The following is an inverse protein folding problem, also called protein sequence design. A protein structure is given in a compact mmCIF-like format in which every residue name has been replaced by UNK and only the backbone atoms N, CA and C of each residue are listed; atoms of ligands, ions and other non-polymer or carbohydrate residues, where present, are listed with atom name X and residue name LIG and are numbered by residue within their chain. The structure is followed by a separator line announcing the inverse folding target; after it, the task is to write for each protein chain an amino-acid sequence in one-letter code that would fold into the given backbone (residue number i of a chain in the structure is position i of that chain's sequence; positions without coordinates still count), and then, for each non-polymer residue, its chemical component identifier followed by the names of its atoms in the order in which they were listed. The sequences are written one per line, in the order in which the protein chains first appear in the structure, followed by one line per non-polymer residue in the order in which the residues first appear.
data_IF_975033442572
#
_entry.id   IF_975033442572
#
_cell.length_a   1.000
_cell.length_b   1.000
_cell.length_c   1.000
_cell.angle_alpha   90.00
_cell.angle_beta   90.00
_cell.angle_gamma   90.00
#
_symmetry.space_group_name_H-M   'P 1'
#
loop_
_entity.id
_entity.type
_entity.pdbx_description
1 polymer ?
#
# COMPACT_ATOMS: atom_id res chain seq x y z
N UNK A 1 -13.26 -4.66 20.71
CA UNK A 1 -14.20 -4.31 19.52
C UNK A 1 -13.67 -3.69 18.73
N UNK A 2 -13.95 -4.74 17.51
CA UNK A 2 -13.05 -3.83 16.07
C UNK A 2 -14.16 -2.94 15.05
N UNK A 3 -13.78 -1.46 15.73
CA UNK A 3 -14.49 -0.31 14.91
C UNK A 3 -15.05 -0.82 13.26
N UNK A 4 -16.07 -0.24 13.15
CA UNK A 4 -16.53 -0.43 12.00
C UNK A 4 -15.86 0.07 10.82
N UNK A 5 -15.17 -0.34 10.00
CA UNK A 5 -14.41 0.13 8.90
C UNK A 5 -15.16 0.23 7.90
N UNK A 6 -15.26 1.94 7.36
CA UNK A 6 -15.95 2.06 5.96
C UNK A 6 -15.30 2.99 5.19
N UNK A 7 -15.90 3.13 4.21
CA UNK A 7 -15.14 4.13 3.00
C UNK A 7 -16.57 5.38 3.55
N UNK A 8 -15.79 6.74 2.87
CA UNK A 8 -17.33 7.87 3.00
C UNK A 8 -17.88 7.33 1.12
N UNK A 9 -19.22 7.92 1.31
CA UNK A 9 -19.86 7.39 0.17
C UNK A 9 -19.63 8.11 -1.10
N UNK A 10 -18.70 9.36 -1.12
CA UNK A 10 -18.09 9.48 -2.30
C UNK A 10 -16.53 9.42 -2.16
N UNK A 11 -16.41 7.87 -1.79
CA UNK A 11 -14.98 7.61 -2.16
C UNK A 11 -14.71 7.78 -3.63
N UNK A 12 -15.50 6.65 -4.55
CA UNK A 12 -15.21 7.03 -5.83
C UNK A 12 -14.52 8.23 -6.73
N UNK A 13 -15.60 9.18 -5.92
CA UNK A 13 -15.37 10.53 -6.68
C UNK A 13 -14.09 10.87 -6.42
N UNK A 14 -13.91 10.84 -4.56
CA UNK A 14 -12.75 11.37 -4.42
C UNK A 14 -11.38 10.47 -4.94
N UNK A 15 -11.67 9.28 -5.13
CA UNK A 15 -10.32 8.72 -5.74
C UNK A 15 -10.11 9.08 -7.00
N UNK A 16 -10.98 8.93 -7.85
CA UNK A 16 -10.53 10.05 -9.47
C UNK A 16 -9.98 11.21 -9.64
N UNK A 17 -10.07 11.79 -8.31
CA UNK A 17 -10.05 13.57 -8.28
C UNK A 17 -8.80 13.37 -7.45
N UNK A 18 -8.39 12.46 -6.61
CA UNK A 18 -6.66 12.32 -5.98
C UNK A 18 -5.93 12.09 -7.18
N UNK A 19 -6.10 10.35 -7.85
CA UNK A 19 -5.52 10.15 -9.03
C UNK A 19 -5.46 11.00 -10.29
N UNK A 20 -6.28 11.85 -10.15
CA UNK A 20 -5.95 12.89 -11.74
C UNK A 20 -5.15 13.65 -11.24
N UNK A 21 -5.07 14.12 -9.72
CA UNK A 21 -3.90 15.13 -9.43
C UNK A 21 -2.85 14.35 -9.15
N UNK A 22 -2.47 13.27 -9.60
CA UNK A 22 -0.83 12.25 -9.25
C UNK A 22 -0.96 11.89 -10.97
N UNK A 23 -1.77 10.90 -11.66
CA UNK A 23 -1.23 10.37 -12.99
C UNK A 23 -2.62 9.94 -13.44
N UNK A 24 -3.38 11.08 -14.23
CA UNK A 24 -4.84 10.66 -14.77
C UNK A 24 -4.92 8.94 -15.98
N UNK A 25 -3.50 8.64 -16.34
CA UNK A 25 -3.99 7.54 -16.83
C UNK A 25 -4.19 6.05 -15.72
N UNK A 26 -3.58 6.10 -14.44
CA UNK A 26 -4.55 5.62 -13.49
C UNK A 26 -5.49 5.84 -13.05
N UNK A 27 -6.40 6.88 -13.21
CA UNK A 27 -7.71 7.38 -12.39
C UNK A 27 -8.21 6.17 -12.58
N UNK A 28 -8.79 5.78 -13.64
CA UNK A 28 -10.53 4.53 -13.87
C UNK A 28 -9.65 3.55 -12.82
N UNK A 29 -8.55 3.05 -13.22
CA UNK A 29 -7.95 2.00 -12.84
C UNK A 29 -8.25 2.01 -10.86
N UNK A 30 -7.92 3.24 -10.27
CA UNK A 30 -7.69 3.57 -9.32
C UNK A 30 -9.18 3.32 -8.40
N UNK A 31 -10.19 4.17 -9.24
CA UNK A 31 -11.31 4.16 -9.18
C UNK A 31 -12.32 3.14 -8.65
N UNK A 32 -11.86 1.78 -9.78
CA UNK A 32 -12.40 0.70 -9.59
C UNK A 32 -11.93 -0.45 -8.61
N UNK A 33 -10.29 0.17 -7.97
CA UNK A 33 -9.99 -0.35 -6.62
C UNK A 33 -11.11 0.20 -5.76
N UNK A 34 -11.10 1.35 -5.38
CA UNK A 34 -11.75 1.96 -4.07
C UNK A 34 -13.05 1.43 -4.33
N UNK A 35 -13.83 1.22 -5.04
CA UNK A 35 -15.04 0.94 -5.53
C UNK A 35 -15.33 -0.56 -4.86
N UNK A 36 -14.44 -1.41 -5.12
CA UNK A 36 -14.23 -2.96 -4.64
C UNK A 36 -14.04 -2.65 -2.68
N UNK A 37 -12.78 -1.71 -2.66
CA UNK A 37 -12.67 -1.93 -1.40
C UNK A 37 -14.13 -0.87 -0.34
N UNK A 38 -14.79 -0.22 -1.14
CA UNK A 38 -15.65 0.44 -0.28
C UNK A 38 -16.87 -0.72 -0.19
N UNK A 39 -17.10 -1.86 -1.01
CA UNK A 39 -18.00 -2.50 -0.72
C UNK A 39 -17.63 -3.97 0.26
N UNK A 40 -15.50 -3.88 -0.04
CA UNK A 40 -15.39 -5.05 0.84
C UNK A 40 -14.50 -4.40 2.01
N UNK A 41 -14.60 -3.50 2.73
CA UNK A 41 -13.12 -2.89 3.53
C UNK A 41 -12.71 -4.06 4.62
N UNK A 42 -12.96 -4.47 4.50
CA UNK A 42 -11.54 -5.46 5.28
C UNK A 42 -10.95 -6.60 4.45
N UNK A 43 -11.19 -6.27 2.87
CA UNK A 43 -9.47 -6.47 2.27
C UNK A 43 -8.89 -5.51 1.86
N UNK A 44 -9.23 -4.48 2.82
CA UNK A 44 -8.03 -3.18 2.47
C UNK A 44 -7.04 -3.48 3.54
N UNK A 45 -5.86 -3.33 3.30
CA UNK A 45 -4.57 -3.42 3.33
C UNK A 45 -4.53 -2.20 4.86
N UNK A 46 -3.98 -2.28 5.98
CA UNK A 46 -3.68 -1.74 6.84
C UNK A 46 -2.93 -0.64 6.87
N UNK A 47 -3.19 0.68 6.98
CA UNK A 47 -2.01 1.59 6.83
C UNK A 47 -1.12 1.87 7.82
N UNK A 48 0.49 1.58 7.76
CA UNK A 48 1.94 1.53 8.85
C UNK A 48 1.31 2.78 9.52
N UNK A 49 0.93 3.93 8.97
CA UNK A 49 0.53 5.14 10.04
C UNK A 49 -0.41 4.82 10.90
N UNK A 50 -0.39 5.09 12.02
CA UNK A 50 -1.41 5.13 12.65
C UNK A 50 -2.38 6.29 12.78
N UNK A 51 -2.15 7.70 12.06
CA UNK A 51 -3.31 8.57 11.70
C UNK A 51 -3.95 8.09 10.71
N UNK A 52 -3.02 8.03 9.88
CA UNK A 52 -3.95 7.33 8.38
C UNK A 52 -5.01 6.11 8.85
N UNK A 53 -4.49 5.27 9.85
CA UNK A 53 -5.50 3.77 10.23
C UNK A 53 -6.79 5.02 10.40
N UNK A 54 -6.27 5.72 11.73
CA UNK A 54 -7.98 6.65 12.17
C UNK A 54 -8.67 7.59 11.53
N UNK A 55 -8.08 7.52 9.88
CA UNK A 55 -9.19 8.09 8.67
C UNK A 55 -8.65 7.21 7.70
N UNK A 56 -8.95 5.93 8.29
CA UNK A 56 -9.43 4.63 6.98
C UNK A 56 -10.72 5.57 6.40
N UNK A 57 -10.95 4.71 5.27
CA UNK A 57 -11.87 5.39 4.10
C UNK A 57 -11.74 6.52 4.14
N UNK A 58 -11.76 7.51 4.81
CA UNK A 58 -11.87 9.34 4.53
C UNK A 58 -10.73 9.51 3.21
N UNK A 59 -11.00 10.59 3.28
CA UNK A 59 -9.90 11.34 2.05
C UNK A 59 -8.39 11.18 2.20
N UNK A 60 -7.91 11.68 2.97
CA UNK A 60 -6.35 11.35 3.60
C UNK A 60 -6.05 10.12 3.21
N UNK A 61 -7.07 8.87 4.14
CA UNK A 61 -6.75 6.99 3.42
C UNK A 61 -6.79 7.20 2.04
N UNK A 62 -7.86 8.13 1.03
CA UNK A 62 -7.68 7.44 -0.46
C UNK A 62 -6.44 8.16 -0.68
N UNK A 63 -5.94 9.00 -0.35
CA UNK A 63 -5.17 9.97 -0.80
C UNK A 63 -3.70 8.95 -0.86
N UNK A 64 -3.89 8.45 0.39
CA UNK A 64 -2.40 7.36 0.86
C UNK A 64 -2.48 6.90 -0.42
N UNK A 65 -3.54 5.97 -0.35
CA UNK A 65 -3.68 5.16 -0.79
C UNK A 65 -3.33 5.19 -2.56
N UNK A 66 -4.02 6.10 -3.11
CA UNK A 66 -3.66 6.45 -4.37
C UNK A 66 -1.97 7.31 -4.50
N UNK A 67 -1.11 7.57 -4.04
CA UNK A 67 0.26 8.30 -3.61
C UNK A 67 0.55 6.47 -3.97
N UNK A 68 0.56 5.52 -3.06
CA UNK A 68 1.38 4.09 -2.92
C UNK A 68 0.96 3.63 -4.48
N UNK A 69 -0.67 3.36 -4.66
CA UNK A 69 -0.73 2.97 -6.20
C UNK A 69 -0.03 3.41 -7.32
N UNK A 70 0.31 4.70 -7.37
CA UNK A 70 1.07 5.27 -8.03
C UNK A 70 2.69 5.10 -8.39
N UNK A 71 3.20 4.73 -7.00
CA UNK A 71 4.44 4.26 -6.58
C UNK A 71 4.87 2.95 -6.70
N UNK A 72 3.68 2.02 -6.61
CA UNK A 72 4.02 0.62 -6.65
C UNK A 72 4.27 0.38 -8.24
N UNK A 73 4.02 1.17 -8.98
CA UNK A 73 3.85 1.04 -10.58
C UNK A 73 5.29 1.86 -11.08
N UNK A 74 6.02 2.43 -10.59
CA UNK A 74 7.21 2.92 -11.15
C UNK A 74 8.70 1.66 -10.93
N UNK A 75 8.98 1.49 -12.27
CA UNK A 75 10.10 1.21 -12.03
C UNK A 75 11.33 0.93 -10.53
N UNK A 76 11.66 0.09 -10.15
CA UNK A 76 12.15 0.23 -8.41
C UNK A 76 13.25 -0.93 -8.93
N UNK A 77 14.44 -0.40 -8.83
CA UNK A 77 15.67 -0.91 -8.78
C UNK A 77 15.82 -2.04 -7.47
N UNK A 78 16.04 -3.27 -7.42
CA UNK A 78 16.47 -3.72 -5.95
C UNK A 78 17.59 -3.37 -5.89
N UNK A 79 17.81 -3.11 -4.40
CA UNK A 79 19.48 -2.93 -3.56
C UNK A 79 19.60 -4.17 -2.65
N UNK A 80 21.06 -4.24 -3.51
CA UNK A 80 21.94 -5.64 -2.50
C UNK A 80 21.22 -5.20 -1.28
N UNK A 81 20.96 -6.49 -0.18
CA UNK A 81 20.16 -6.28 1.25
C UNK A 81 21.87 -5.49 2.50
N UNK A 82 21.61 -4.22 2.59
CA UNK A 82 22.25 -3.91 4.03
C UNK A 82 22.07 -4.69 5.22
N UNK A 83 21.76 -5.66 5.30
CA UNK A 83 21.93 -6.65 6.77
C UNK A 83 22.90 -7.08 7.02
N UNK A 84 23.48 -7.45 8.24
CA UNK A 84 24.37 -7.99 8.90
C UNK A 84 24.51 -9.17 8.59
N UNK A 85 25.34 -10.29 7.53
CA UNK A 85 25.55 -11.39 7.57
C UNK A 85 25.62 -12.39 8.93
N UNK A 86 25.07 -13.01 8.93
CA UNK A 86 25.26 -14.28 10.21
C UNK A 86 26.90 -14.67 10.08
N UNK A 87 27.95 -15.04 10.61
CA UNK A 87 29.12 -15.69 11.07
C UNK A 87 28.84 -17.05 10.80
N UNK A 88 27.92 -17.48 11.19
CA UNK A 88 27.94 -19.03 11.37
C UNK A 88 27.47 -19.53 10.06
N UNK A 89 26.96 -19.02 9.59
CA UNK A 89 26.55 -19.33 7.83
C UNK A 89 27.58 -19.64 7.27
N UNK A 90 28.57 -18.60 7.27
CA UNK A 90 30.26 -18.83 6.60
C UNK A 90 30.64 -19.79 7.41
N UNK A 91 30.88 -19.88 8.34
CA UNK A 91 31.58 -21.46 8.98
C UNK A 91 30.62 -22.36 8.72
N UNK A 92 29.89 -22.93 9.09
CA UNK A 92 28.77 -24.30 8.87
C UNK A 92 28.88 -24.11 7.02
N UNK A 93 28.76 -23.53 5.59
CA UNK A 93 29.81 -23.87 4.57
C UNK A 93 30.72 -24.45 4.36
N UNK A 94 31.72 -23.30 5.25
CA UNK A 94 33.09 -23.97 5.25
C UNK A 94 33.51 -25.00 5.97
N UNK A 95 32.74 -25.82 7.02
CA UNK A 95 32.38 -26.85 7.92
C UNK A 95 32.18 -27.88 6.87
N UNK A 96 31.12 -27.95 5.80
CA UNK A 96 30.13 -28.99 5.85
C UNK A 96 29.96 -29.15 4.38
N UNK A 97 30.29 -28.31 3.32
CA UNK A 97 29.68 -28.11 2.34
C UNK A 97 31.12 -27.95 1.48
N UNK A 98 32.37 -27.96 1.79
CA UNK A 98 33.49 -28.28 1.21
C UNK A 98 34.13 -29.38 1.19
#
# INVERSE_FOLDING_TARGET
MSEAVFFVENAEELAKQKMDNINPELSEKFQLLIKFLSRFPESCSNPRSKQVRKNFGKAEHIEYLAQNFNESRLPKKPTPPTTIPDEVVSLVLNVSFD
#
